data_IF_870858273690
#
_entry.id   IF_870858273690
#
_cell.length_a   1.000
_cell.length_b   1.000
_cell.length_c   1.000
_cell.angle_alpha   90.00
_cell.angle_beta   90.00
_cell.angle_gamma   90.00
#
_symmetry.space_group_name_H-M   'P 1'
#
loop_
_entity.id
_entity.type
_entity.pdbx_description
1 polymer ?
#
# COMPACT_ATOMS: atom_id res chain seq x y z
N UNK A 1 41.46 1.05 39.93
CA UNK A 1 41.75 1.14 38.54
C UNK A 1 40.95 0.16 37.97
N UNK A 2 40.64 0.81 36.84
CA UNK A 2 39.60 0.51 35.81
C UNK A 2 39.56 -0.68 34.74
N UNK A 3 38.04 -1.43 35.01
CA UNK A 3 37.78 -2.81 34.56
C UNK A 3 37.23 -1.88 32.81
N UNK A 4 37.90 -1.94 31.59
CA UNK A 4 37.66 -1.59 30.27
C UNK A 4 37.31 -3.11 29.88
N UNK A 5 36.06 -3.43 29.76
CA UNK A 5 35.14 -4.51 28.98
C UNK A 5 35.23 -3.95 27.58
N UNK A 6 36.41 -4.74 26.71
CA UNK A 6 36.90 -4.40 25.43
C UNK A 6 35.40 -5.17 24.44
N UNK A 7 34.57 -4.21 23.83
CA UNK A 7 33.57 -4.65 22.90
C UNK A 7 34.66 -5.34 22.05
N UNK A 8 34.87 -6.29 21.81
CA UNK A 8 35.18 -7.29 20.80
C UNK A 8 33.88 -6.98 19.49
N UNK A 9 34.63 -6.07 18.31
CA UNK A 9 33.89 -5.60 17.10
C UNK A 9 34.28 -6.88 16.18
N UNK A 10 33.29 -8.01 16.39
CA UNK A 10 33.42 -8.93 15.44
C UNK A 10 33.59 -8.60 13.94
N UNK A 11 35.03 -8.90 13.54
CA UNK A 11 34.88 -8.47 11.97
C UNK A 11 34.21 -9.58 11.03
N UNK A 12 33.45 -8.90 10.83
CA UNK A 12 32.11 -9.67 9.55
C UNK A 12 33.26 -10.64 8.62
N UNK A 13 33.09 -11.82 8.49
CA UNK A 13 33.82 -12.42 7.71
C UNK A 13 33.46 -11.98 6.34
N UNK A 14 34.40 -12.20 4.92
CA UNK A 14 34.47 -11.56 3.87
C UNK A 14 33.38 -11.79 3.06
N UNK A 15 32.86 -13.27 3.03
CA UNK A 15 31.67 -14.36 2.55
C UNK A 15 30.58 -13.44 2.93
N UNK A 16 30.30 -13.02 4.59
CA UNK A 16 29.04 -12.27 4.79
C UNK A 16 28.85 -11.30 3.69
N UNK A 17 29.97 -10.16 4.07
CA UNK A 17 29.59 -8.76 3.26
C UNK A 17 29.20 -9.20 1.83
N UNK A 18 29.97 -9.95 1.09
CA UNK A 18 29.60 -10.69 0.03
C UNK A 18 27.97 -10.70 -0.46
N UNK A 19 27.86 -11.76 0.89
CA UNK A 19 26.31 -12.44 1.16
C UNK A 19 24.83 -11.11 1.00
N UNK A 20 25.72 -10.31 2.01
CA UNK A 20 24.69 -9.09 1.99
C UNK A 20 24.65 -7.98 0.86
N UNK A 21 25.83 -8.06 0.02
CA UNK A 21 26.04 -7.33 -1.36
C UNK A 21 25.06 -7.70 -2.03
N UNK A 22 25.22 -8.86 -2.12
CA UNK A 22 24.52 -9.84 -3.32
C UNK A 22 22.59 -9.86 -3.09
N UNK A 23 22.00 -9.81 -1.89
CA UNK A 23 20.94 -9.82 -1.17
C UNK A 23 20.68 -8.36 -0.88
N UNK A 24 20.89 -6.96 -1.02
CA UNK A 24 20.71 -5.83 -1.34
C UNK A 24 20.78 -5.84 -2.87
N UNK A 25 21.51 -6.48 -3.87
CA UNK A 25 21.19 -6.03 -5.00
C UNK A 25 20.24 -6.65 -5.77
N UNK A 26 19.51 -7.88 -4.80
CA UNK A 26 17.94 -8.62 -5.37
C UNK A 26 17.13 -8.08 -5.14
N UNK A 27 17.31 -7.70 -4.12
CA UNK A 27 16.59 -6.44 -3.36
C UNK A 27 16.16 -5.32 -4.06
N UNK A 28 17.21 -4.59 -4.75
CA UNK A 28 16.95 -3.53 -5.38
C UNK A 28 16.23 -3.38 -6.59
N UNK A 29 16.81 -4.58 -7.54
CA UNK A 29 16.42 -5.43 -8.35
C UNK A 29 15.49 -5.70 -8.66
N UNK A 30 14.15 -6.42 -7.69
CA UNK A 30 13.15 -6.84 -7.24
C UNK A 30 11.84 -5.40 -7.13
N UNK A 31 12.33 -4.55 -6.32
CA UNK A 31 11.86 -2.96 -6.20
C UNK A 31 12.23 -2.43 -7.63
N UNK A 32 12.80 -2.31 -8.15
CA UNK A 32 13.23 -1.60 -9.43
C UNK A 32 12.22 -2.24 -10.54
N UNK A 33 12.54 -3.59 -10.58
CA UNK A 33 11.35 -4.64 -11.39
C UNK A 33 9.60 -4.27 -11.37
N UNK A 34 8.96 -3.91 -10.00
CA UNK A 34 8.23 -3.53 -9.62
C UNK A 34 7.29 -2.09 -9.76
N UNK A 35 8.43 -1.66 -9.48
CA UNK A 35 8.30 0.35 -9.78
C UNK A 35 8.55 0.99 -11.34
N UNK A 36 9.42 -0.18 -11.79
CA UNK A 36 9.59 0.29 -13.53
C UNK A 36 8.58 -0.09 -14.03
N UNK A 37 7.57 0.57 -14.36
CA UNK A 37 5.90 1.08 -15.41
C UNK A 37 7.04 0.06 -17.02
N UNK A 38 6.28 -0.66 -17.51
CA UNK A 38 7.04 -1.20 -18.72
C UNK A 38 6.42 0.04 -19.40
N UNK A 39 7.52 -0.37 -20.51
CA UNK A 39 8.29 0.85 -21.83
C UNK A 39 6.71 0.93 -22.78
N UNK A 40 6.19 0.32 -22.70
CA UNK A 40 4.79 0.25 -23.71
C UNK A 40 4.16 0.99 -23.02
N UNK A 41 4.28 2.11 -21.98
CA UNK A 41 3.36 2.69 -21.64
C UNK A 41 3.70 4.38 -21.92
N UNK A 42 4.61 4.67 -22.00
CA UNK A 42 6.00 6.03 -22.22
C UNK A 42 5.19 6.18 -23.94
N UNK A 43 3.57 7.12 -24.21
CA UNK A 43 3.54 7.33 -25.81
C UNK A 43 4.25 8.92 -25.41
N UNK A 44 4.65 9.20 -26.79
CA UNK A 44 5.79 10.54 -26.63
C UNK A 44 4.30 11.96 -26.83
N UNK A 45 4.82 12.69 -25.77
CA UNK A 45 3.30 13.88 -26.24
C UNK A 45 2.54 14.31 -24.95
N UNK A 46 2.01 15.33 -24.44
CA UNK A 46 1.32 15.55 -23.29
C UNK A 46 -0.15 15.05 -23.32
N UNK A 47 -0.68 15.26 -22.04
CA UNK A 47 -2.42 14.39 -21.89
C UNK A 47 -2.76 14.47 -20.81
N UNK A 48 -2.68 14.85 -19.44
CA UNK A 48 -4.17 14.37 -18.74
C UNK A 48 -4.54 13.03 -18.62
N UNK A 49 -3.51 12.14 -18.24
CA UNK A 49 -3.99 10.80 -18.05
C UNK A 49 -4.12 10.45 -16.56
N UNK A 50 -5.26 10.03 -16.13
CA UNK A 50 -5.19 9.32 -14.68
C UNK A 50 -4.12 8.46 -14.82
N UNK A 51 -2.85 8.27 -14.28
CA UNK A 51 -2.43 7.72 -14.55
C UNK A 51 -2.03 6.14 -13.26
N UNK A 52 -1.89 5.32 -13.42
CA UNK A 52 -2.17 3.92 -13.37
C UNK A 52 -1.02 4.06 -12.07
N UNK A 53 -0.07 4.87 -11.74
CA UNK A 53 0.89 4.99 -10.35
C UNK A 53 0.25 5.15 -8.68
N UNK A 54 0.30 4.54 -8.12
CA UNK A 54 -0.45 4.25 -6.79
C UNK A 54 -1.26 5.76 -6.80
N UNK A 55 -2.45 6.22 -7.32
CA UNK A 55 -3.20 7.55 -6.55
C UNK A 55 -3.26 8.57 -5.15
N UNK A 56 -2.04 8.16 -4.75
CA UNK A 56 -1.59 8.46 -3.08
C UNK A 56 -1.44 9.96 -3.37
N UNK A 57 -2.11 10.86 -3.39
CA UNK A 57 -1.47 12.53 -2.86
C UNK A 57 -0.83 12.69 -1.25
N UNK A 58 0.13 13.47 -2.23
CA UNK A 58 0.96 13.49 -0.92
C UNK A 58 0.21 14.51 0.83
N UNK A 59 0.77 14.05 1.57
CA UNK A 59 0.08 14.38 2.91
C UNK A 59 0.30 16.47 2.72
N UNK A 60 -1.02 16.90 3.62
CA UNK A 60 -1.11 18.05 3.80
C UNK A 60 -0.08 18.34 4.54
N UNK A 61 0.66 19.93 4.82
CA UNK A 61 1.58 20.53 6.06
C UNK A 61 1.06 20.69 6.95
N UNK A 62 1.46 20.26 8.25
CA UNK A 62 0.76 20.39 9.76
C UNK A 62 0.65 21.68 9.82
N UNK A 63 0.88 22.61 8.97
CA UNK A 63 -0.26 24.08 9.39
C UNK A 63 -1.39 24.28 8.68
N UNK A 64 -1.40 23.47 7.03
CA UNK A 64 -2.57 23.57 6.33
C UNK A 64 -3.62 22.70 7.68
N UNK A 65 -3.10 21.59 8.02
CA UNK A 65 -3.78 21.08 8.47
C UNK A 65 -4.41 21.20 9.90
N UNK A 66 -3.81 21.79 10.47
CA UNK A 66 -4.23 23.15 11.81
C UNK A 66 -5.11 23.87 11.71
N UNK A 67 -4.61 24.77 10.44
CA UNK A 67 -5.58 25.42 10.63
C UNK A 67 -7.13 25.02 9.50
N UNK A 68 -7.09 24.10 9.02
CA UNK A 68 -8.35 23.30 8.50
C UNK A 68 -9.08 22.87 9.25
N UNK A 69 -8.38 22.25 10.51
CA UNK A 69 -9.13 21.64 11.88
C UNK A 69 -9.78 22.76 12.33
N UNK A 70 -9.09 24.08 12.27
CA UNK A 70 -9.99 25.40 13.66
C UNK A 70 -10.47 25.45 12.44
N UNK A 71 -10.89 25.61 11.46
CA UNK A 71 -12.02 26.54 10.40
C UNK A 71 -13.22 25.49 10.25
N UNK A 72 -13.08 24.03 10.45
CA UNK A 72 -13.76 23.11 10.01
C UNK A 72 -13.77 22.41 8.93
N UNK A 73 -13.03 22.94 8.01
CA UNK A 73 -12.58 22.19 6.77
C UNK A 73 -12.56 20.90 6.61
N UNK A 74 -11.67 20.28 7.52
CA UNK A 74 -11.05 19.19 7.83
C UNK A 74 -11.58 18.71 9.21
N UNK A 75 -11.42 17.24 8.98
CA UNK A 75 -12.21 16.80 10.38
C UNK A 75 -11.38 15.25 10.83
N UNK A 76 -11.57 15.68 11.96
CA UNK A 76 -10.11 14.34 12.94
C UNK A 76 -11.51 13.35 12.81
N UNK A 77 -11.51 12.08 12.69
CA UNK A 77 -11.69 10.71 13.19
C UNK A 77 -10.63 9.58 13.13
N UNK A 78 -11.36 8.59 13.96
CA UNK A 78 -10.18 7.10 13.14
C UNK A 78 -10.69 6.31 11.99
N UNK A 79 -9.96 6.00 11.73
CA UNK A 79 -10.37 4.96 10.39
C UNK A 79 -10.45 3.12 10.70
N UNK A 80 -12.05 2.83 10.54
CA UNK A 80 -12.01 1.97 10.64
C UNK A 80 -12.13 0.97 9.26
N UNK A 81 -11.07 0.28 8.73
CA UNK A 81 -11.23 -0.35 7.86
C UNK A 81 -12.26 -2.22 7.51
N UNK A 82 -13.03 -2.17 7.18
CA UNK A 82 -14.52 -3.52 7.23
C UNK A 82 -13.39 -4.56 7.08
N UNK A 83 -14.04 -5.90 7.81
CA UNK A 83 -13.29 -7.17 7.67
C UNK A 83 -14.09 -7.76 6.32
N UNK A 84 -15.14 -7.02 5.73
CA UNK A 84 -15.85 -8.02 4.53
C UNK A 84 -14.88 -7.52 3.31
N UNK A 85 -14.35 -6.49 3.53
CA UNK A 85 -13.53 -5.92 2.37
C UNK A 85 -12.17 -4.70 2.64
N UNK A 86 -10.83 -5.19 2.51
CA UNK A 86 -10.05 -4.67 2.56
C UNK A 86 -9.54 -3.06 2.28
N UNK A 87 -10.14 -3.04 0.84
CA UNK A 87 -10.49 -1.49 0.47
C UNK A 87 -11.53 -0.62 0.30
N UNK A 88 -12.35 -1.13 1.68
CA UNK A 88 -13.52 0.06 2.11
C UNK A 88 -12.72 0.24 3.50
N UNK A 89 -13.25 1.43 3.53
CA UNK A 89 -13.03 2.03 4.95
C UNK A 89 -14.34 3.08 5.45
N UNK A 90 -14.35 3.15 6.80
CA UNK A 90 -14.96 4.47 7.28
C UNK A 90 -14.58 5.02 8.53
N UNK A 91 -14.74 6.26 7.87
CA UNK A 91 -14.38 7.11 9.57
C UNK A 91 -15.27 8.35 9.95
N UNK A 92 -15.14 7.77 11.25
CA UNK A 92 -16.52 8.27 12.01
C UNK A 92 -15.42 9.64 12.85
N UNK A 93 -16.03 10.80 12.74
CA UNK A 93 -15.60 11.85 12.47
C UNK A 93 -16.92 12.77 13.75
N UNK A 94 -15.97 13.65 14.62
CA UNK A 94 -17.00 14.71 15.31
C UNK A 94 -17.08 15.56 14.56
N UNK A 95 -18.05 16.28 14.31
CA UNK A 95 -17.96 17.95 14.28
C UNK A 95 -19.26 18.88 15.10
N UNK A 96 -18.83 19.72 15.09
CA UNK A 96 -19.69 20.93 16.07
C UNK A 96 -20.49 21.62 14.77
N UNK A 97 -22.06 21.31 14.48
CA UNK A 97 -22.99 21.92 13.60
C UNK A 97 -23.58 22.89 14.53
N UNK A 98 -23.81 23.91 14.10
CA UNK A 98 -24.85 24.79 15.00
C UNK A 98 -25.27 24.61 16.74
N UNK A 99 -23.71 24.37 17.30
CA UNK A 99 -23.52 24.45 18.55
C UNK A 99 -24.13 23.40 18.69
N UNK A 100 -24.53 22.23 18.30
CA UNK A 100 -24.60 20.79 18.69
C UNK A 100 -23.29 19.67 17.93
N UNK A 101 -22.74 18.76 19.02
CA UNK A 101 -21.84 17.85 18.28
C UNK A 101 -22.32 16.83 17.76
N UNK A 102 -22.22 16.31 16.47
CA UNK A 102 -22.78 15.31 15.77
C UNK A 102 -21.36 14.44 15.49
N UNK A 103 -21.45 13.28 15.72
CA UNK A 103 -20.91 12.11 15.35
C UNK A 103 -21.36 11.73 13.72
N UNK A 104 -20.80 11.93 12.97
CA UNK A 104 -20.92 11.70 11.25
C UNK A 104 -19.83 10.44 10.98
N UNK A 105 -20.19 9.42 10.01
CA UNK A 105 -19.50 8.34 9.50
C UNK A 105 -19.67 8.81 7.85
N UNK A 106 -18.24 8.73 7.34
CA UNK A 106 -17.67 8.92 6.48
C UNK A 106 -17.18 7.65 5.50
N UNK A 107 -17.45 7.65 4.22
CA UNK A 107 -17.18 6.24 3.41
C UNK A 107 -15.70 6.76 2.98
N UNK A 108 -15.05 5.41 2.98
CA UNK A 108 -13.63 5.79 1.86
C UNK A 108 -13.28 4.61 1.51
N UNK A 109 -12.83 4.37 -0.15
CA UNK A 109 -12.52 3.59 -1.14
C UNK A 109 -10.80 3.88 -1.26
N UNK A 110 -10.20 2.55 -1.21
CA UNK A 110 -8.69 2.72 -1.76
C UNK A 110 -8.61 2.43 -3.15
N UNK A 111 -9.13 1.82 -3.50
CA UNK A 111 -9.46 1.78 -5.12
C UNK A 111 -9.66 3.53 -5.88
N UNK A 112 -10.01 4.45 -5.08
CA UNK A 112 -9.93 5.78 -5.16
C UNK A 112 -8.76 6.41 -5.25
N UNK A 113 -7.85 5.86 -4.26
CA UNK A 113 -6.92 6.46 -3.53
C UNK A 113 -7.27 7.21 -2.22
N UNK A 114 -8.64 7.27 -1.69
CA UNK A 114 -9.06 7.87 -0.74
C UNK A 114 -8.33 7.85 0.70
N UNK A 115 -7.99 6.33 0.81
CA UNK A 115 -7.11 5.90 2.23
C UNK A 115 -5.86 6.99 2.32
N UNK A 116 -4.75 7.32 1.11
CA UNK A 116 -3.50 7.51 1.14
C UNK A 116 -2.51 7.06 2.17
N UNK A 117 -2.80 6.16 2.19
CA UNK A 117 -1.63 5.08 2.93
C UNK A 117 -1.89 5.01 4.56
N UNK A 118 -3.29 4.80 4.68
CA UNK A 118 -3.90 5.16 6.05
C UNK A 118 -4.06 3.51 6.67
N UNK A 119 -3.73 3.21 7.22
CA UNK A 119 -4.03 1.58 8.31
C UNK A 119 -5.29 1.81 9.13
N UNK A 120 -5.65 0.58 9.24
CA UNK A 120 -6.56 0.32 10.16
C UNK A 120 -6.50 0.99 11.59
N UNK A 121 -6.95 1.58 12.15
CA UNK A 121 -7.09 2.49 13.68
C UNK A 121 -6.25 4.17 13.88
N UNK A 122 -6.21 3.66 12.67
CA UNK A 122 -4.98 5.35 12.72
C UNK A 122 -6.38 6.81 12.64
N UNK A 123 -5.49 7.61 13.45
CA UNK A 123 -5.97 8.67 13.79
C UNK A 123 -5.76 9.66 12.64
N UNK A 124 -7.07 9.65 11.47
CA UNK A 124 -6.64 10.60 10.64
C UNK A 124 -7.27 11.83 10.46
N UNK A 125 -7.40 12.63 9.62
CA UNK A 125 -7.86 13.83 9.38
C UNK A 125 -7.94 13.43 8.24
N UNK A 126 -9.70 14.10 7.64
CA UNK A 126 -10.30 14.19 5.78
C UNK A 126 -11.23 15.24 5.76
N UNK A 127 -10.92 14.95 4.58
CA UNK A 127 -12.15 16.37 4.08
C UNK A 127 -13.23 15.55 2.98
N UNK A 128 -14.53 15.97 3.62
CA UNK A 128 -15.42 15.53 2.93
C UNK A 128 -15.41 15.99 1.41
N UNK A 129 -15.85 14.86 0.29
CA UNK A 129 -16.22 15.23 -0.79
C UNK A 129 -17.13 15.91 -1.16
N UNK A 130 -17.55 16.60 -2.41
CA UNK A 130 -18.60 16.88 -2.56
C UNK A 130 -19.75 15.86 -3.10
N UNK A 131 -20.85 16.11 -2.69
CA UNK A 131 -22.44 15.18 -2.96
C UNK A 131 -22.14 14.29 -4.28
N UNK A 132 -22.09 14.97 -5.60
CA UNK A 132 -21.83 14.14 -6.56
C UNK A 132 -20.68 13.35 -7.01
N UNK A 133 -19.52 13.51 -6.13
CA UNK A 133 -18.52 12.05 -5.96
C UNK A 133 -18.69 11.17 -4.79
N UNK A 134 -19.93 11.59 -4.10
CA UNK A 134 -20.15 10.32 -3.09
C UNK A 134 -19.83 8.86 -4.00
N UNK A 135 -19.43 7.76 -3.20
CA UNK A 135 -19.42 6.67 -3.40
C UNK A 135 -20.60 5.84 -2.55
N UNK A 136 -20.68 4.22 -2.72
CA UNK A 136 -21.71 3.59 -2.13
C UNK A 136 -20.52 2.43 -2.14
N UNK A 137 -21.30 1.45 -0.80
CA UNK A 137 -20.08 0.59 -0.29
C UNK A 137 -20.15 -0.42 -1.24
N UNK A 138 -19.51 -1.06 -1.61
CA UNK A 138 -19.60 -2.64 -2.49
C UNK A 138 -19.90 -3.41 -2.24
N UNK A 139 -19.55 -3.90 -0.51
CA UNK A 139 -19.44 -5.01 0.07
C UNK A 139 -18.53 -6.12 -0.54
N UNK A 140 -19.15 -6.95 0.24
CA UNK A 140 -18.41 -8.46 0.40
C UNK A 140 -17.82 -8.85 -0.93
N UNK A 141 -16.43 -8.58 -1.43
CA UNK A 141 -15.37 -9.40 -2.55
C UNK A 141 -15.71 -10.35 -2.11
N UNK A 142 -15.89 -11.50 -3.09
CA UNK A 142 -15.60 -12.86 -3.53
C UNK A 142 -14.42 -12.46 -3.77
N UNK A 143 -13.77 -14.08 -2.52
CA UNK A 143 -12.00 -14.28 -3.21
C UNK A 143 -12.07 -15.26 -4.50
N UNK A 144 -11.79 -14.52 -5.59
CA UNK A 144 -11.82 -15.53 -6.70
C UNK A 144 -10.07 -16.19 -7.13
N UNK A 145 -9.94 -17.22 -6.59
CA UNK A 145 -8.61 -17.86 -6.52
C UNK A 145 -8.18 -17.69 -8.04
N UNK A 146 -7.06 -16.50 -8.16
CA UNK A 146 -6.75 -16.67 -9.77
C UNK A 146 -6.34 -18.60 -10.12
N UNK A 147 -7.01 -19.18 -10.92
CA UNK A 147 -7.03 -20.16 -11.68
C UNK A 147 -5.10 -20.19 -12.02
N UNK A 148 -4.45 -20.66 -11.33
CA UNK A 148 -3.18 -21.25 -11.63
C UNK A 148 -3.36 -21.59 -13.05
N UNK A 149 -3.15 -20.80 -14.34
CA UNK A 149 -3.24 -20.72 -15.74
C UNK A 149 -1.82 -20.76 -15.82
N UNK A 150 -1.18 -22.36 -15.98
CA UNK A 150 -0.34 -23.30 -17.00
C UNK A 150 1.08 -22.32 -16.84
N UNK A 151 1.53 -22.70 -16.49
CA UNK A 151 3.01 -22.85 -16.52
C UNK A 151 3.06 -24.36 -17.41
N UNK A 152 3.71 -24.50 -18.53
CA UNK A 152 4.33 -25.07 -19.34
C UNK A 152 4.30 -26.60 -18.34
N UNK A 153 4.25 -27.96 -19.02
CA UNK A 153 4.86 -28.58 -20.17
C UNK A 153 6.28 -28.49 -20.42
N UNK A 154 7.09 -29.58 -19.41
CA UNK A 154 8.50 -29.96 -19.74
C UNK A 154 8.03 -31.31 -19.81
N UNK A 155 8.03 -32.38 -20.27
CA UNK A 155 8.68 -33.32 -21.06
C UNK A 155 9.05 -34.56 -19.79
N UNK A 156 8.17 -35.56 -19.99
CA UNK A 156 8.27 -36.97 -19.77
C UNK A 156 9.61 -38.01 -20.40
N UNK A 157 10.66 -37.54 -19.35
CA UNK A 157 11.84 -38.64 -20.88
C UNK A 157 11.32 -40.32 -19.46
N UNK A 158 10.69 -40.87 -20.21
CA UNK A 158 10.81 -42.06 -20.15
C UNK A 158 11.89 -42.76 -21.16
N UNK A 159 12.91 -43.22 -20.22
CA UNK A 159 13.79 -43.53 -20.12
C UNK A 159 13.52 -45.57 -20.17
N UNK A 160 13.62 -45.74 -21.55
CA UNK A 160 14.24 -47.31 -21.75
C UNK A 160 14.83 -47.96 -21.09
N UNK A 161 14.13 -49.14 -20.90
CA UNK A 161 14.83 -50.14 -20.25
C UNK A 161 14.59 -51.32 -20.57
N UNK A 162 15.83 -52.01 -21.78
CA UNK A 162 15.10 -53.34 -22.61
C UNK A 162 15.42 -54.19 -21.17
N UNK A 163 14.76 -55.41 -20.58
CA UNK A 163 15.09 -56.92 -20.68
C UNK A 163 14.07 -57.85 -21.35
N UNK A 164 14.95 -58.52 -22.18
CA UNK A 164 14.85 -60.10 -22.86
C UNK A 164 14.63 -60.76 -21.53
N UNK A 165 13.96 -61.62 -21.36
CA UNK A 165 14.06 -62.96 -21.38
C UNK A 165 12.74 -63.38 -21.13
#
# INVERSE_FOLDING_TARGET
REGGEDVAVAAVAPSDLERWSDLRRRCDAEYDRRNSLPRSFRGPTGGSGRGKGSGRVPYVSDEIATRGLRDGTFLRGTLEVTKANPREGYVTATAAVGGETKRTRYYLDDERGDFNRCLHGDSVVIVPLPMEEWGRPRGRRRLVHAAASQSSKDDDDDDDDDNEE
#
